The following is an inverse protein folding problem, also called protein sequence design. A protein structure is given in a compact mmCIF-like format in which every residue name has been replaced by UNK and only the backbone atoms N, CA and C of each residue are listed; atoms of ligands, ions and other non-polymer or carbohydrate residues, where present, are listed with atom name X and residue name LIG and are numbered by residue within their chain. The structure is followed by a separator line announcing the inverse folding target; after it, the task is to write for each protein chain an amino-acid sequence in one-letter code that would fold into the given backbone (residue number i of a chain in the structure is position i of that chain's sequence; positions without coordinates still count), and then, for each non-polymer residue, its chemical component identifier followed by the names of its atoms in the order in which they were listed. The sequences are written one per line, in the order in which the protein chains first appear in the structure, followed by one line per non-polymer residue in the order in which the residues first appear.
data_IF_700418722402
#
_entry.id   IF_700418722402
#
_cell.length_a   1.000
_cell.length_b   1.000
_cell.length_c   1.000
_cell.angle_alpha   90.00
_cell.angle_beta   90.00
_cell.angle_gamma   90.00
#
_symmetry.space_group_name_H-M   'P 1'
#
loop_
_entity.id
_entity.type
_entity.pdbx_description
1 polymer ?
#
# COMPACT_ATOMS: atom_id res chain seq x y z
N UNK A 1 -16.99 -44.89 -28.40
CA UNK A 1 -15.72 -43.94 -28.42
C UNK A 1 -15.76 -42.65 -28.29
N UNK A 2 -15.17 -41.82 -26.96
CA UNK A 2 -15.30 -40.44 -27.14
C UNK A 2 -14.97 -39.34 -28.05
N UNK A 3 -15.68 -38.50 -28.60
CA UNK A 3 -14.69 -37.63 -29.89
C UNK A 3 -13.53 -36.73 -29.47
N UNK A 4 -13.31 -36.46 -30.09
CA UNK A 4 -11.88 -35.62 -29.92
C UNK A 4 -12.08 -34.09 -28.55
N UNK A 5 -13.09 -33.82 -29.23
CA UNK A 5 -13.86 -32.22 -28.38
C UNK A 5 -14.27 -32.91 -26.72
N UNK A 6 -15.20 -34.39 -26.75
CA UNK A 6 -15.49 -34.52 -25.78
C UNK A 6 -14.54 -35.16 -24.61
N UNK A 7 -13.34 -35.98 -25.44
CA UNK A 7 -12.31 -36.00 -24.46
C UNK A 7 -11.65 -35.33 -24.06
N UNK A 8 -11.40 -33.76 -24.83
CA UNK A 8 -10.83 -32.94 -24.35
C UNK A 8 -11.15 -32.02 -23.08
N UNK A 9 -12.55 -31.72 -23.24
CA UNK A 9 -13.77 -31.11 -22.43
C UNK A 9 -13.29 -32.31 -20.95
N UNK A 10 -13.51 -33.39 -21.07
CA UNK A 10 -13.24 -34.61 -19.87
C UNK A 10 -11.89 -34.50 -19.36
N UNK A 11 -10.93 -34.25 -19.78
CA UNK A 11 -9.54 -33.98 -19.62
C UNK A 11 -9.48 -32.16 -18.64
N UNK A 12 -9.65 -31.27 -19.35
CA UNK A 12 -10.14 -30.32 -18.97
C UNK A 12 -10.69 -30.15 -17.82
N UNK A 13 -12.01 -30.53 -17.68
CA UNK A 13 -13.06 -31.02 -16.20
C UNK A 13 -12.12 -31.93 -15.30
N UNK A 14 -11.76 -32.59 -15.23
CA UNK A 14 -10.97 -33.53 -14.49
C UNK A 14 -9.78 -32.97 -13.59
N UNK A 15 -9.16 -31.57 -14.28
CA UNK A 15 -7.45 -31.58 -14.02
C UNK A 15 -8.47 -30.25 -13.16
N UNK A 16 -9.60 -29.71 -13.83
CA UNK A 16 -9.98 -28.44 -13.06
C UNK A 16 -10.55 -29.38 -11.31
N UNK A 17 -11.06 -30.37 -11.26
CA UNK A 17 -11.54 -31.35 -10.45
C UNK A 17 -10.27 -31.73 -9.11
N UNK A 18 -9.07 -31.46 -9.40
CA UNK A 18 -7.59 -31.96 -8.71
C UNK A 18 -7.46 -33.19 -9.11
N UNK A 19 -7.87 -33.70 -10.26
CA UNK A 19 -7.37 -35.48 -10.62
C UNK A 19 -5.76 -35.30 -10.99
N UNK A 20 -4.91 -36.38 -10.50
CA UNK A 20 -4.14 -36.60 -11.27
C UNK A 20 -3.68 -36.82 -12.73
N UNK A 21 -2.96 -36.45 -13.86
CA UNK A 21 -2.61 -37.07 -15.14
C UNK A 21 -2.37 -37.95 -14.99
N UNK A 22 -2.00 -38.72 -14.21
CA UNK A 22 -1.59 -40.29 -14.31
C UNK A 22 -3.65 -41.29 -14.24
N UNK A 23 -4.39 -40.72 -13.03
CA UNK A 23 -6.00 -41.44 -12.95
C UNK A 23 -5.76 -40.94 -14.24
N UNK A 24 -6.40 -39.76 -14.85
CA UNK A 24 -6.92 -39.30 -15.82
C UNK A 24 -6.56 -40.07 -16.77
N UNK A 25 -5.28 -40.91 -17.24
CA UNK A 25 -4.58 -41.10 -18.32
C UNK A 25 -4.92 -42.73 -18.12
N UNK A 26 -5.35 -43.51 -16.70
CA UNK A 26 -5.74 -44.81 -16.44
C UNK A 26 -7.38 -45.11 -16.66
N UNK A 27 -8.23 -43.95 -16.56
CA UNK A 27 -9.88 -43.84 -16.71
C UNK A 27 -9.64 -44.20 -18.03
N UNK A 28 -9.53 -43.12 -18.53
CA UNK A 28 -9.13 -43.22 -20.46
C UNK A 28 -8.94 -44.58 -21.45
N UNK A 29 -7.93 -45.37 -20.57
CA UNK A 29 -7.22 -46.06 -21.06
C UNK A 29 -8.57 -47.87 -20.68
N UNK A 30 -9.17 -47.64 -19.25
CA UNK A 30 -9.90 -48.29 -18.85
C UNK A 30 -11.61 -48.10 -20.03
N UNK A 31 -11.94 -46.92 -20.52
CA UNK A 31 -13.06 -46.58 -21.08
C UNK A 31 -12.47 -47.26 -22.76
N UNK A 32 -11.44 -47.87 -22.93
CA UNK A 32 -11.01 -48.14 -24.14
C UNK A 32 -10.68 -47.19 -25.33
N UNK A 33 -9.91 -45.63 -24.61
CA UNK A 33 -9.52 -45.35 -25.89
C UNK A 33 -7.74 -45.40 -26.31
N UNK A 34 -7.62 -45.39 -27.40
CA UNK A 34 -6.31 -45.51 -27.74
C UNK A 34 -5.15 -44.17 -27.10
N UNK A 35 -4.05 -44.32 -26.75
CA UNK A 35 -2.59 -43.82 -26.34
C UNK A 35 -2.83 -42.56 -27.38
N UNK A 36 -2.80 -42.61 -28.49
CA UNK A 36 -2.71 -41.63 -29.38
C UNK A 36 -3.46 -40.71 -28.78
N UNK A 37 -5.01 -40.91 -28.96
CA UNK A 37 -5.97 -40.28 -28.90
C UNK A 37 -6.08 -39.22 -27.34
N UNK A 38 -5.30 -40.28 -26.16
CA UNK A 38 -5.48 -39.25 -24.89
C UNK A 38 -4.16 -38.13 -25.42
N UNK A 39 -3.31 -38.64 -25.91
CA UNK A 39 -2.05 -37.54 -25.96
C UNK A 39 -2.96 -36.49 -26.88
N UNK A 40 -2.73 -36.30 -27.83
CA UNK A 40 -3.52 -35.65 -28.06
C UNK A 40 -4.75 -34.62 -28.04
N UNK A 41 -5.83 -34.96 -26.77
CA UNK A 41 -6.46 -34.91 -25.90
C UNK A 41 -5.62 -33.69 -24.97
N UNK A 42 -4.66 -34.09 -24.49
CA UNK A 42 -3.91 -33.39 -23.89
C UNK A 42 -3.23 -32.55 -23.98
N UNK A 43 -2.49 -32.68 -25.11
CA UNK A 43 -1.88 -31.40 -25.94
C UNK A 43 -3.03 -30.27 -26.67
N UNK A 44 -4.16 -30.63 -26.96
CA UNK A 44 -5.09 -29.35 -26.90
C UNK A 44 -5.33 -28.73 -25.99
N UNK A 45 -5.81 -29.55 -24.82
CA UNK A 45 -5.98 -28.72 -23.38
C UNK A 45 -4.74 -27.81 -23.06
N UNK A 46 -3.62 -28.44 -23.06
CA UNK A 46 -2.19 -27.29 -23.18
C UNK A 46 -2.12 -26.32 -23.78
N UNK A 47 -2.19 -26.44 -25.20
CA UNK A 47 -2.13 -25.36 -25.99
C UNK A 47 -3.40 -24.04 -25.63
N UNK A 48 -4.72 -24.63 -25.12
CA UNK A 48 -5.57 -24.13 -25.21
C UNK A 48 -5.19 -22.90 -23.81
N UNK A 49 -4.74 -24.12 -22.64
CA UNK A 49 -4.30 -23.10 -21.54
C UNK A 49 -3.26 -22.13 -21.59
N UNK A 50 -2.50 -22.56 -22.34
CA UNK A 50 -1.03 -21.40 -23.01
C UNK A 50 -1.58 -20.68 -23.22
N UNK A 51 -2.77 -20.57 -24.36
CA UNK A 51 -3.06 -19.30 -24.93
C UNK A 51 -3.89 -18.27 -24.10
N UNK A 52 -4.88 -19.21 -23.60
CA UNK A 52 -5.76 -18.57 -22.22
C UNK A 52 -4.71 -17.49 -21.64
N UNK A 53 -3.40 -18.52 -20.58
CA UNK A 53 -2.60 -17.53 -19.77
C UNK A 53 -1.94 -16.46 -20.48
N UNK A 54 -1.71 -17.17 -21.93
CA UNK A 54 -0.88 -15.24 -22.48
C UNK A 54 -2.09 -14.59 -22.76
N UNK A 55 -2.98 -14.64 -23.09
CA UNK A 55 -3.92 -13.37 -23.18
C UNK A 55 -4.72 -13.21 -21.90
N UNK A 56 -4.66 -13.79 -20.62
CA UNK A 56 -4.97 -13.22 -19.41
C UNK A 56 -3.51 -12.10 -18.84
N UNK A 57 -2.64 -12.54 -19.24
CA UNK A 57 -1.31 -11.59 -19.17
C UNK A 57 -1.28 -10.46 -20.23
N UNK A 58 -1.35 -10.73 -21.31
CA UNK A 58 -1.73 -9.42 -22.22
C UNK A 58 -2.67 -8.42 -21.86
N UNK A 59 -3.92 -9.02 -21.25
CA UNK A 59 -4.79 -8.26 -20.68
C UNK A 59 -4.84 -7.62 -19.18
N UNK A 60 -3.36 -8.21 -18.48
CA UNK A 60 -3.51 -7.52 -17.05
C UNK A 60 -2.12 -6.47 -17.33
N UNK A 61 -1.31 -6.18 -18.37
CA UNK A 61 -0.30 -5.69 -18.66
C UNK A 61 -0.93 -4.32 -19.63
N UNK A 62 -1.90 -4.16 -20.02
CA UNK A 62 -2.68 -3.25 -21.23
C UNK A 62 -3.81 -2.60 -19.66
N UNK A 63 -4.43 -3.56 -19.34
CA UNK A 63 -5.27 -2.52 -17.51
C UNK A 63 -4.33 -1.74 -16.80
N UNK A 64 -2.81 -2.89 -16.57
CA UNK A 64 -2.27 -1.41 -15.72
C UNK A 64 -1.78 -0.98 -15.99
N UNK A 65 -1.43 -0.95 -17.42
CA UNK A 65 -0.82 0.19 -17.98
C UNK A 65 -1.62 1.49 -18.23
N UNK A 66 -2.97 0.76 -18.87
CA UNK A 66 -4.04 1.78 -19.10
C UNK A 66 -4.60 2.51 -17.43
N UNK A 67 -4.71 2.46 -16.43
CA UNK A 67 -4.54 2.75 -15.31
C UNK A 67 -3.70 3.30 -14.94
N UNK A 68 -1.93 3.44 -14.89
CA UNK A 68 -1.09 4.39 -14.75
C UNK A 68 -1.15 5.46 -15.78
N UNK A 69 -1.76 5.43 -17.18
CA UNK A 69 -1.70 6.21 -17.86
C UNK A 69 -2.87 7.54 -17.17
N UNK A 70 -3.86 6.65 -17.03
CA UNK A 70 -5.35 7.32 -16.85
C UNK A 70 -4.84 8.26 -15.35
N UNK A 71 -4.04 7.37 -13.92
CA UNK A 71 -3.53 8.08 -13.23
C UNK A 71 -2.79 9.12 -13.75
N UNK A 72 -1.83 9.55 -14.28
CA UNK A 72 -0.84 10.14 -15.08
C UNK A 72 -1.29 11.37 -15.48
N UNK A 73 -2.13 10.94 -16.31
CA UNK A 73 -3.73 11.92 -16.96
C UNK A 73 -4.27 12.73 -16.06
N UNK A 74 -4.79 12.40 -15.10
CA UNK A 74 -5.21 12.95 -13.69
C UNK A 74 -4.29 14.26 -13.49
N UNK A 75 -3.11 13.56 -12.71
CA UNK A 75 -1.76 14.31 -11.85
C UNK A 75 -1.59 15.38 -12.93
N UNK A 76 -1.21 15.27 -14.02
CA UNK A 76 -0.80 16.09 -15.08
C UNK A 76 -2.07 17.19 -15.40
N UNK A 77 -3.12 16.92 -15.62
CA UNK A 77 -4.05 18.10 -15.23
C UNK A 77 -4.70 18.56 -14.31
N UNK A 78 -4.71 18.15 -12.90
CA UNK A 78 -4.41 19.10 -11.82
C UNK A 78 -3.22 19.87 -11.53
N UNK A 79 -1.92 19.63 -11.89
CA UNK A 79 -0.75 20.45 -12.23
C UNK A 79 -0.64 21.21 -13.11
N UNK A 80 -1.13 20.91 -14.36
CA UNK A 80 -1.26 22.07 -15.57
C UNK A 80 -2.46 23.55 -14.72
N UNK A 81 -3.32 23.14 -14.46
CA UNK A 81 -4.27 24.13 -13.61
C UNK A 81 -3.98 24.72 -12.35
N UNK A 82 -2.84 23.72 -11.61
CA UNK A 82 -2.63 24.24 -10.07
C UNK A 82 -2.67 25.55 -9.96
N UNK A 83 -1.77 26.62 -10.60
CA UNK A 83 -1.80 28.13 -10.40
C UNK A 83 -3.18 28.64 -10.59
N UNK A 84 -3.73 28.48 -11.60
CA UNK A 84 -4.95 28.92 -11.61
C UNK A 84 -6.19 28.87 -10.11
N UNK A 85 -5.91 27.57 -9.48
CA UNK A 85 -6.73 27.01 -8.84
C UNK A 85 -6.82 27.56 -7.62
N UNK A 86 -8.05 28.29 -6.87
CA UNK A 86 -8.62 28.85 -5.79
C UNK A 86 -7.47 28.13 -4.18
N UNK A 87 -6.93 28.44 -3.78
CA UNK A 87 -6.83 28.32 -2.34
C UNK A 87 -7.50 26.70 -1.83
N UNK A 88 -8.74 26.95 -1.48
CA UNK A 88 -9.81 26.44 -1.31
C UNK A 88 -9.73 25.35 -1.67
N UNK A 89 -9.50 25.35 -3.18
CA UNK A 89 -9.72 23.83 -4.13
C UNK A 89 -8.71 23.74 -3.83
N UNK A 90 -7.37 23.73 -3.56
CA UNK A 90 -5.92 22.84 -3.47
C UNK A 90 -6.23 22.16 -1.96
N UNK A 91 -6.58 22.93 -1.45
CA UNK A 91 -6.73 22.03 0.18
C UNK A 91 -7.65 21.17 0.07
N UNK A 92 -8.68 21.55 -0.77
CA UNK A 92 -10.25 20.17 -0.77
C UNK A 92 -9.45 18.82 -1.66
N UNK A 93 -8.71 19.50 -2.53
CA UNK A 93 -7.89 18.34 -3.20
C UNK A 93 -7.17 17.52 -2.17
N UNK A 94 -6.08 17.83 -1.71
CA UNK A 94 -5.06 17.67 -0.51
C UNK A 94 -5.85 16.62 0.68
N UNK A 95 -7.29 17.14 0.84
CA UNK A 95 -8.09 16.34 2.12
C UNK A 95 -8.77 15.58 1.68
N UNK A 96 -9.40 15.33 0.42
CA UNK A 96 -10.06 14.33 -0.58
C UNK A 96 -8.75 13.61 -0.96
N UNK A 97 -7.49 13.33 -1.00
CA UNK A 97 -7.03 12.50 -1.52
C UNK A 97 -6.35 11.81 -0.22
N UNK A 98 -5.85 12.30 0.71
CA UNK A 98 -5.96 12.02 2.33
C UNK A 98 -6.73 10.93 2.71
N UNK A 99 -8.35 11.63 2.61
CA UNK A 99 -9.58 10.54 3.51
C UNK A 99 -9.33 9.52 2.78
N UNK A 100 -9.66 9.65 1.30
CA UNK A 100 -9.58 8.31 -0.01
C UNK A 100 -8.57 7.47 0.46
N UNK A 101 -7.66 8.28 0.95
CA UNK A 101 -6.03 6.66 0.88
C UNK A 101 -6.72 6.04 2.39
N UNK A 102 -6.65 6.78 3.19
CA UNK A 102 -7.36 6.56 4.51
C UNK A 102 -8.91 5.15 4.44
N UNK A 103 -9.80 5.75 4.10
CA UNK A 103 -10.82 4.99 3.75
C UNK A 103 -10.35 3.51 3.09
N UNK A 104 -9.80 4.32 2.28
CA UNK A 104 -9.53 2.42 1.22
C UNK A 104 -8.46 1.73 1.61
N UNK A 105 -7.58 1.99 3.01
CA UNK A 105 -6.58 1.25 3.28
C UNK A 105 -7.27 0.89 4.30
N UNK A 106 -8.04 1.29 5.28
CA UNK A 106 -8.76 0.77 6.56
C UNK A 106 -9.82 -0.43 5.37
N UNK A 107 -10.35 -0.05 4.21
CA UNK A 107 -11.41 -1.09 3.62
C UNK A 107 -10.65 -2.53 3.09
N UNK A 108 -9.52 -2.16 2.74
CA UNK A 108 -8.71 -3.13 1.94
C UNK A 108 -8.12 -3.87 3.14
N UNK A 109 -7.88 -3.33 4.68
CA UNK A 109 -7.19 -4.32 5.26
C UNK A 109 -8.13 -5.02 6.20
N UNK A 110 -9.48 -4.84 6.35
CA UNK A 110 -10.81 -4.59 7.07
C UNK A 110 -11.28 -5.56 6.26
N UNK A 111 -12.07 -5.22 5.31
CA UNK A 111 -13.32 -6.14 4.88
C UNK A 111 -12.42 -7.47 3.31
N UNK A 112 -11.06 -6.95 2.93
CA UNK A 112 -10.61 -7.64 1.89
C UNK A 112 -9.44 -8.52 2.30
N UNK A 113 -8.89 -8.84 3.38
CA UNK A 113 -7.99 -9.11 4.47
C UNK A 113 -6.42 -9.05 3.05
N UNK A 114 -6.23 -7.90 2.31
CA UNK A 114 -5.53 -7.56 2.24
C UNK A 114 -4.28 -6.56 3.04
N UNK A 115 -3.87 -7.03 3.62
CA UNK A 115 -3.54 -6.23 5.22
C UNK A 115 -2.36 -5.28 4.63
N UNK A 116 -1.55 -6.16 3.61
CA UNK A 116 -0.43 -5.36 2.95
C UNK A 116 -0.66 -4.10 2.45
N UNK A 117 -1.61 -4.18 1.28
CA UNK A 117 -1.76 -3.43 0.72
C UNK A 117 -2.75 -1.96 1.19
N UNK A 118 -3.81 -2.30 2.07
CA UNK A 118 -4.47 -1.46 3.09
C UNK A 118 -3.41 -1.14 3.90
N UNK A 119 -2.56 -1.50 4.27
CA UNK A 119 -1.08 -0.71 5.39
C UNK A 119 -0.41 0.46 4.65
N UNK A 120 -0.09 -0.37 3.39
CA UNK A 120 0.69 0.92 2.37
C UNK A 120 -0.65 1.88 2.14
N UNK A 121 -1.47 1.79 1.80
CA UNK A 121 -3.02 2.76 1.43
C UNK A 121 -2.76 3.58 2.78
N UNK A 122 -2.94 3.50 4.13
CA UNK A 122 -2.86 3.63 5.09
C UNK A 122 -1.58 5.04 5.24
N UNK A 123 -0.46 4.49 5.46
CA UNK A 123 0.63 5.16 4.72
C UNK A 123 1.12 6.12 4.06
N UNK A 124 0.50 6.02 2.80
CA UNK A 124 0.47 6.59 1.90
C UNK A 124 -0.57 8.09 2.28
N UNK A 125 -1.61 7.98 3.01
CA UNK A 125 -2.53 8.92 3.19
C UNK A 125 -1.92 9.80 4.58
N UNK A 126 -1.34 9.27 5.38
CA UNK A 126 0.02 10.01 6.14
C UNK A 126 1.04 10.36 5.77
N UNK A 127 1.72 9.97 4.44
CA UNK A 127 2.71 10.60 3.56
C UNK A 127 1.64 12.20 3.07
N UNK A 128 0.30 11.76 2.39
CA UNK A 128 -0.23 13.30 1.48
C UNK A 128 -0.54 14.05 3.12
N UNK A 129 -0.50 13.84 4.46
CA UNK A 129 -1.41 14.16 5.56
C UNK A 129 -0.16 15.56 5.87
N UNK A 130 1.05 14.59 6.08
CA UNK A 130 2.56 15.33 6.14
C UNK A 130 2.76 16.53 5.18
N UNK A 131 2.77 16.29 3.68
CA UNK A 131 3.19 16.85 2.84
C UNK A 131 1.92 18.00 2.48
N UNK A 132 0.96 17.77 2.75
CA UNK A 132 -0.13 18.55 2.71
C UNK A 132 -0.12 20.02 3.95
N UNK A 133 0.71 19.53 5.18
CA UNK A 133 0.97 20.90 5.72
C UNK A 133 1.90 21.67 5.15
N UNK A 134 3.06 21.10 4.54
CA UNK A 134 4.01 21.56 4.00
C UNK A 134 3.31 23.05 2.53
N UNK A 135 2.45 22.29 1.81
CA UNK A 135 1.85 22.68 0.83
C UNK A 135 0.96 24.39 1.09
N UNK A 136 0.12 23.78 2.56
CA UNK A 136 -0.83 24.48 3.03
C UNK A 136 0.03 25.69 3.54
N UNK A 137 1.80 25.47 4.36
CA UNK A 137 2.41 26.42 5.13
C UNK A 137 2.95 27.08 3.80
N UNK A 138 2.93 26.64 2.51
CA UNK A 138 3.55 27.28 1.36
C UNK A 138 2.39 28.27 0.86
N UNK A 139 0.63 27.60 0.37
CA UNK A 139 0.00 28.58 0.31
C UNK A 139 -0.25 29.69 1.14
N UNK A 140 -0.30 29.97 2.22
CA UNK A 140 -0.10 30.99 2.84
C UNK A 140 0.65 32.01 3.21
N UNK A 141 1.95 31.65 2.44
CA UNK A 141 3.44 32.13 3.19
C UNK A 141 3.14 32.44 4.13
N UNK A 142 3.44 31.03 5.37
CA UNK A 142 2.97 30.98 6.86
C UNK A 142 5.24 30.93 6.43
N UNK A 143 6.02 31.86 7.41
CA UNK A 143 7.04 31.71 8.00
C UNK A 143 7.31 31.10 8.89
N UNK A 144 6.78 30.22 8.97
CA UNK A 144 6.43 28.45 10.11
C UNK A 144 8.64 28.25 10.49
N UNK A 145 8.69 27.96 11.33
CA UNK A 145 10.22 26.88 11.43
C UNK A 145 9.95 25.83 10.58
N UNK A 146 10.70 25.81 9.53
CA UNK A 146 10.56 24.18 9.11
C UNK A 146 10.67 23.06 10.30
N UNK A 147 11.21 22.78 11.06
CA UNK A 147 10.64 21.48 12.10
C UNK A 147 9.25 21.57 12.57
N UNK A 148 8.77 22.65 13.01
CA UNK A 148 7.37 22.56 13.69
C UNK A 148 6.46 21.78 12.54
N UNK A 149 6.75 22.26 11.06
CA UNK A 149 5.66 21.14 10.35
C UNK A 149 5.81 19.85 10.40
N UNK A 150 7.52 19.53 10.79
CA UNK A 150 7.91 17.83 10.93
C UNK A 150 6.97 17.41 12.13
N UNK A 151 7.04 18.49 13.23
CA UNK A 151 6.13 18.16 14.66
C UNK A 151 4.92 17.66 14.34
N UNK A 152 3.98 18.83 13.67
CA UNK A 152 2.81 18.34 13.49
C UNK A 152 2.62 17.08 12.45
N UNK A 153 3.23 17.20 11.71
CA UNK A 153 3.25 15.54 11.16
C UNK A 153 3.48 14.35 11.67
N UNK A 154 4.79 14.21 12.84
CA UNK A 154 4.97 13.28 13.86
C UNK A 154 3.28 12.92 14.57
N UNK A 155 3.01 14.33 15.29
CA UNK A 155 1.75 14.00 16.13
C UNK A 155 0.38 13.50 15.34
N UNK A 156 0.34 13.94 14.03
CA UNK A 156 -0.70 12.88 13.43
C UNK A 156 -0.45 11.66 12.96
N UNK A 157 0.88 11.33 12.57
CA UNK A 157 1.25 10.32 12.06
C UNK A 157 1.00 8.95 13.37
N UNK A 158 1.36 9.87 14.73
CA UNK A 158 1.32 8.75 16.03
C UNK A 158 -0.06 8.78 16.04
N UNK A 159 -0.63 10.05 16.35
CA UNK A 159 -2.58 9.39 16.16
C UNK A 159 -2.77 8.22 15.27
N UNK A 160 -2.44 8.28 14.10
CA UNK A 160 -3.47 7.69 13.04
C UNK A 160 -2.30 5.74 12.78
N UNK A 161 -1.63 5.96 13.92
CA UNK A 161 -0.78 4.74 13.96
C UNK A 161 -1.31 3.86 15.03
N UNK A 162 -1.57 4.56 16.20
CA UNK A 162 -2.79 4.18 17.19
C UNK A 162 -4.18 3.91 16.89
N UNK A 163 -4.63 4.78 15.75
CA UNK A 163 -6.27 4.43 15.70
C UNK A 163 -6.63 3.29 14.35
N UNK A 164 -5.34 2.94 13.84
CA UNK A 164 -5.49 2.16 12.98
C UNK A 164 -4.42 1.00 13.32
N UNK A 165 -3.47 1.18 14.10
CA UNK A 165 -2.80 -0.23 14.76
C UNK A 165 -1.66 -0.49 13.50
N UNK A 166 -1.08 0.53 13.31
CA UNK A 166 0.08 -0.01 11.75
C UNK A 166 1.48 0.64 12.16
N UNK A 167 1.98 -0.39 12.15
CA UNK A 167 3.26 -0.49 12.25
C UNK A 167 4.32 0.57 11.41
N UNK A 168 3.97 0.16 10.01
CA UNK A 168 4.30 1.06 8.99
C UNK A 168 4.67 2.74 9.43
N UNK A 169 3.51 2.75 9.90
CA UNK A 169 3.09 4.65 10.33
C UNK A 169 3.93 5.04 11.34
N UNK A 170 4.11 3.59 12.49
CA UNK A 170 4.90 3.96 13.75
C UNK A 170 6.59 4.53 13.17
N UNK A 171 7.14 3.68 11.99
CA UNK A 171 8.21 3.86 11.53
C UNK A 171 8.44 5.02 11.08
N UNK A 172 7.57 5.52 10.15
CA UNK A 172 7.28 6.78 9.49
C UNK A 172 7.22 7.89 10.54
N UNK A 173 6.50 7.90 11.50
CA UNK A 173 6.51 8.81 12.83
C UNK A 173 7.42 8.87 13.56
N UNK A 174 8.30 8.35 13.42
CA UNK A 174 9.68 7.95 14.58
C UNK A 174 10.54 8.38 13.82
N UNK A 175 10.51 8.42 12.43
CA UNK A 175 11.53 8.97 11.13
C UNK A 175 11.30 10.42 11.24
N UNK A 176 10.09 10.69 11.02
CA UNK A 176 9.60 12.24 11.14
C UNK A 176 9.71 12.64 12.19
N UNK A 177 9.95 12.41 13.55
CA UNK A 177 10.23 12.99 15.05
C UNK A 177 11.50 13.21 14.63
N UNK A 178 12.56 12.08 14.31
CA UNK A 178 13.87 12.35 14.61
C UNK A 178 14.46 13.27 13.82
N UNK A 179 13.44 13.66 12.16
CA UNK A 179 14.24 15.18 11.59
C UNK A 179 13.97 16.23 12.09
N UNK A 180 12.45 16.50 12.84
CA UNK A 180 12.27 17.67 14.00
C UNK A 180 13.24 17.46 15.26
N UNK A 181 13.79 16.43 15.88
CA UNK A 181 14.70 16.53 16.96
C UNK A 181 15.99 17.37 16.15
N UNK A 182 16.12 16.82 15.31
CA UNK A 182 17.55 17.39 14.60
C UNK A 182 17.66 18.58 14.28
N UNK A 183 16.68 18.66 13.71
CA UNK A 183 16.29 20.58 13.58
C UNK A 183 16.33 21.15 13.97
N UNK A 184 15.13 21.28 15.15
CA UNK A 184 15.43 22.10 15.89
C UNK A 184 16.90 22.94 16.73
N UNK A 185 17.62 22.17 17.14
CA UNK A 185 19.14 22.22 17.17
C UNK A 185 19.96 22.44 16.51
N UNK A 186 20.00 22.71 15.16
CA UNK A 186 20.39 23.31 14.31
C UNK A 186 20.09 24.66 13.62
N UNK A 187 18.72 25.33 13.19
CA UNK A 187 17.75 26.43 13.95
C UNK A 187 18.35 27.06 14.66
N UNK A 188 18.81 26.99 16.25
CA UNK A 188 18.95 27.14 17.23
C UNK A 188 20.73 27.71 17.19
N UNK A 189 21.75 26.84 16.34
CA UNK A 189 22.64 27.08 16.02
C UNK A 189 22.92 28.38 15.22
N UNK A 190 21.96 28.51 14.36
CA UNK A 190 22.38 29.86 13.34
C UNK A 190 21.49 30.71 13.48
N UNK A 191 20.59 30.81 14.14
CA UNK A 191 20.39 31.81 15.06
C UNK A 191 21.25 32.15 16.89
N UNK A 192 22.27 32.46 16.94
CA UNK A 192 22.98 32.95 18.14
C UNK A 192 22.35 33.78 18.97
N UNK A 193 21.17 33.31 19.93
CA UNK A 193 20.49 34.12 20.80
C UNK A 193 20.01 32.45 21.39
N UNK A 194 20.48 32.44 22.90
CA UNK A 194 19.59 31.30 23.82
C UNK A 194 19.05 31.95 24.34
N UNK A 195 17.59 31.36 24.07
CA UNK A 195 16.11 32.15 24.63
C UNK A 195 15.61 30.49 25.37
N UNK A 196 15.77 31.14 26.39
CA UNK A 196 15.24 29.67 27.27
C UNK A 196 14.05 28.93 27.02
N UNK A 197 12.93 29.80 26.28
CA UNK A 197 12.06 28.77 25.82
C UNK A 197 11.84 27.72 24.79
N UNK A 198 12.94 27.63 24.46
CA UNK A 198 13.10 27.08 22.71
C UNK A 198 13.94 25.36 23.39
N UNK A 199 14.76 25.49 24.39
CA UNK A 199 15.18 24.26 25.03
C UNK A 199 13.64 23.42 25.71
N UNK A 200 13.37 23.99 26.11
CA UNK A 200 11.93 23.53 26.61
C UNK A 200 11.29 22.51 25.98
N UNK A 201 11.20 23.32 24.35
CA UNK A 201 10.28 22.50 23.61
C UNK A 201 11.26 21.54 23.02
N UNK A 202 12.28 21.33 23.31
CA UNK A 202 13.23 20.28 22.42
C UNK A 202 13.21 19.11 23.61
N UNK A 203 13.38 18.96 24.51
CA UNK A 203 13.49 18.84 25.94
C UNK A 203 12.07 17.59 25.44
N UNK A 204 11.00 18.32 25.38
CA UNK A 204 9.57 18.10 25.43
C UNK A 204 9.23 17.09 24.21
N UNK A 205 10.01 17.79 22.94
CA UNK A 205 9.78 16.58 22.22
C UNK A 205 10.70 15.05 22.15
N UNK A 206 11.93 15.52 22.86
CA UNK A 206 12.75 14.16 23.16
C UNK A 206 11.79 13.42 24.22
N UNK A 207 11.37 13.72 25.24
CA UNK A 207 10.12 13.06 25.96
C UNK A 207 9.28 12.62 25.40
N UNK A 208 8.51 13.16 24.08
CA UNK A 208 7.49 12.81 23.88
C UNK A 208 7.76 11.38 22.52
N UNK A 209 8.95 11.25 22.18
CA UNK A 209 9.61 10.00 21.07
C UNK A 209 9.82 9.40 22.24
N UNK A 210 10.77 9.31 23.19
CA UNK A 210 11.32 8.25 24.25
C UNK A 210 9.66 7.88 24.92
N UNK A 211 8.78 8.51 25.11
CA UNK A 211 7.03 7.60 25.74
C UNK A 211 6.83 7.46 24.33
N UNK A 212 6.66 7.59 22.54
CA UNK A 212 5.87 6.97 22.03
C UNK A 212 6.97 5.71 21.53
N UNK A 213 8.22 5.84 21.67
CA UNK A 213 9.17 4.83 21.57
C UNK A 213 8.70 3.17 22.72
N UNK A 214 8.40 3.95 23.88
CA UNK A 214 8.01 3.05 24.69
C UNK A 214 6.96 2.67 24.89
N UNK A 215 5.86 3.24 24.36
CA UNK A 215 4.64 2.47 23.89
C UNK A 215 4.78 1.52 22.83
N UNK A 216 5.33 2.00 21.97
CA UNK A 216 5.38 0.77 20.98
C UNK A 216 6.20 -0.43 20.95
N UNK A 217 7.31 -0.35 22.14
CA UNK A 217 7.76 -1.33 22.55
C UNK A 217 6.99 -2.46 23.38
N UNK A 218 6.31 -1.41 24.66
CA UNK A 218 5.55 -1.92 24.87
C UNK A 218 3.99 -2.94 24.83
N UNK A 219 3.55 -2.24 23.57
CA UNK A 219 2.70 -2.79 23.07
C UNK A 219 3.64 -4.21 21.96
N UNK A 220 4.77 -4.11 21.44
CA UNK A 220 6.15 -5.11 20.76
C UNK A 220 5.10 -6.59 21.76
N UNK A 221 5.22 -6.44 23.01
CA UNK A 221 5.87 -6.79 23.90
C UNK A 221 4.52 -7.63 24.34
N UNK A 222 2.99 -7.52 23.80
CA UNK A 222 1.63 -8.00 24.48
C UNK A 222 1.31 -8.51 22.96
N UNK A 223 2.58 -9.15 21.98
CA UNK A 223 1.57 -9.54 20.44
C UNK A 223 2.57 -11.01 21.25
N UNK A 224 1.59 -12.00 21.42
CA UNK A 224 1.44 -13.65 21.32
C UNK A 224 2.87 -14.13 20.31
N UNK A 225 3.59 -14.76 20.67
CA UNK A 225 5.02 -15.06 19.33
C UNK A 225 4.24 -16.26 18.33
N UNK A 226 3.24 -16.82 18.27
CA UNK A 226 2.35 -17.26 17.27
C UNK A 226 2.05 -16.77 16.31
N UNK A 227 1.25 -15.07 16.64
CA UNK A 227 1.24 -14.26 15.31
C UNK A 227 2.42 -13.82 14.28
N UNK A 228 3.55 -14.29 15.19
CA UNK A 228 4.84 -13.42 14.39
C UNK A 228 5.26 -14.16 12.86
N UNK A 229 4.29 -15.27 12.30
CA UNK A 229 4.86 -15.82 10.71
C UNK A 229 3.75 -15.40 10.13
N UNK A 230 2.99 -14.42 10.40
CA UNK A 230 1.70 -13.83 9.64
C UNK A 230 1.75 -12.41 9.21
N UNK A 231 2.55 -11.60 9.34
CA UNK A 231 2.94 -10.44 9.95
C UNK A 231 4.63 -10.55 8.97
#
# INVERSE_FOLDING_TARGET
MLNRKELASYIKTSLARGKSKEEIYKNLLNEGCSVDAIQEGFDVVTSEREREDTSKRTIRIIVTFGAVLVGVGIFSFIAANWQAMAKSVKIFIIIAAMLASYAAGWQLKEKMNFSKTGGALILLGTIIYGGGIFLVAQMFHIRAHWPDGFILWMIGAVAVAYALESYPVFYLAILVGSVAIFGHPFALLREFGFHSFLLTSSLLLFVATITTFLIGWAMRKKVPPELREFY
#
